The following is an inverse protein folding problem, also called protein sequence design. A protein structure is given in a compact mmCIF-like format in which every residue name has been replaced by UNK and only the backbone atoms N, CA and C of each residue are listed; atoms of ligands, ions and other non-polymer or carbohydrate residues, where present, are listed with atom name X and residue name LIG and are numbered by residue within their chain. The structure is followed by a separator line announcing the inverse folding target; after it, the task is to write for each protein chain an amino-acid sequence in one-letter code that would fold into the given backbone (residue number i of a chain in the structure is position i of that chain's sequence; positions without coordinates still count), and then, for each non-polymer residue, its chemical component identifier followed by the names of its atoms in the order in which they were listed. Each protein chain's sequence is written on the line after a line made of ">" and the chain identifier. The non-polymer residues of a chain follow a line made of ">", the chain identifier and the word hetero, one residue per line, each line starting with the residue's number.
data_IF_326076713696
#
_entry.id   IF_326076713696
#
_cell.length_a   1.000
_cell.length_b   1.000
_cell.length_c   1.000
_cell.angle_alpha   90.00
_cell.angle_beta   90.00
_cell.angle_gamma   90.00
#
_symmetry.space_group_name_H-M   'P 1'
#
loop_
_entity.id
_entity.type
_entity.pdbx_description
1 polymer ?
#
# COMPACT_ATOMS: atom_id res chain seq x y z
N UNK A 1 -4.40 12.92 4.54
CA UNK A 1 -5.67 12.72 5.17
C UNK A 1 -5.92 13.83 4.72
N UNK A 2 -7.72 13.88 4.76
CA UNK A 2 -8.35 15.09 4.06
C UNK A 2 -10.01 15.38 5.01
N UNK A 3 -10.55 16.16 4.92
CA UNK A 3 -11.51 16.41 6.11
C UNK A 3 -12.91 15.73 5.28
N UNK A 4 -13.69 15.33 6.01
CA UNK A 4 -14.56 14.62 5.19
C UNK A 4 -15.87 15.76 4.85
N UNK A 5 -16.35 16.11 4.12
CA UNK A 5 -17.60 17.05 3.61
C UNK A 5 -18.78 16.76 3.23
N UNK A 6 -18.61 15.50 2.87
CA UNK A 6 -19.73 14.70 2.42
C UNK A 6 -19.79 13.34 2.42
N UNK A 7 -21.50 12.93 3.23
CA UNK A 7 -21.79 11.13 2.83
C UNK A 7 -22.59 11.32 1.93
N UNK A 8 -22.40 10.38 0.94
CA UNK A 8 -23.65 10.15 0.01
C UNK A 8 -23.74 8.34 0.64
N UNK A 9 -24.73 8.23 0.50
CA UNK A 9 -25.76 6.97 1.24
C UNK A 9 -26.76 6.35 0.24
N UNK A 10 -25.54 5.55 -0.64
CA UNK A 10 -26.21 5.02 -1.74
C UNK A 10 -27.95 3.65 -1.75
N UNK A 11 -27.74 3.51 0.09
CA UNK A 11 -28.68 2.46 0.29
C UNK A 11 -30.18 3.32 0.59
N UNK A 12 -29.48 4.28 1.60
CA UNK A 12 -30.81 4.80 1.89
C UNK A 12 -31.27 6.13 1.57
N UNK A 13 -30.67 6.91 0.72
CA UNK A 13 -31.16 7.74 -0.74
C UNK A 13 -31.78 7.00 -1.90
N UNK A 14 -31.90 5.49 -1.86
CA UNK A 14 -32.76 4.66 -2.36
C UNK A 14 -32.08 5.11 -4.31
N UNK A 15 -30.66 4.76 -4.44
CA UNK A 15 -30.00 4.37 -5.38
C UNK A 15 -29.48 3.25 -5.96
N UNK A 16 -29.34 2.41 -4.71
CA UNK A 16 -29.26 0.78 -4.54
C UNK A 16 -29.80 0.01 -3.61
N UNK A 17 -30.79 -1.03 -4.31
CA UNK A 17 -31.66 -1.80 -3.15
C UNK A 17 -30.56 -2.61 -2.34
N UNK A 18 -30.72 -2.58 -0.96
CA UNK A 18 -29.75 -3.84 -0.25
C UNK A 18 -29.98 -5.25 -0.64
N UNK A 19 -31.35 -5.65 -1.24
CA UNK A 19 -31.22 -7.17 -1.75
C UNK A 19 -30.52 -7.22 -2.88
N UNK A 20 -30.06 -6.23 -3.46
CA UNK A 20 -29.34 -6.30 -4.28
C UNK A 20 -27.77 -6.97 -4.56
N UNK A 21 -27.30 -6.45 -3.35
CA UNK A 21 -25.76 -6.22 -3.16
C UNK A 21 -25.83 -7.94 -2.03
N UNK A 22 -24.45 -8.45 -2.12
CA UNK A 22 -24.68 -9.45 -1.16
C UNK A 22 -23.81 -9.00 -0.23
N UNK A 23 -22.44 -8.44 -0.75
CA UNK A 23 -22.10 -7.21 0.49
C UNK A 23 -20.76 -6.33 -0.05
N UNK A 24 -20.59 -5.64 1.03
CA UNK A 24 -19.96 -4.25 0.38
C UNK A 24 -18.58 -4.05 1.47
N UNK A 25 -17.11 -4.30 0.44
CA UNK A 25 -16.35 -4.26 1.29
C UNK A 25 -15.33 -2.78 0.90
N UNK A 26 -14.81 -2.26 1.94
CA UNK A 26 -14.28 -0.71 2.18
C UNK A 26 -15.44 0.15 1.98
N UNK A 27 -15.72 0.89 2.84
CA UNK A 27 -16.40 2.15 2.70
C UNK A 27 -15.94 3.70 3.03
N UNK A 28 -15.96 4.33 2.74
CA UNK A 28 -15.22 5.72 2.67
C UNK A 28 -15.20 6.36 1.32
N UNK A 29 -13.96 7.10 1.10
CA UNK A 29 -13.12 7.25 -0.24
C UNK A 29 -13.27 6.06 -1.43
N UNK A 30 -13.21 5.31 -0.58
CA UNK A 30 -13.28 3.93 -2.18
C UNK A 30 -14.49 2.94 -1.15
N UNK A 31 -15.18 2.53 -2.40
CA UNK A 31 -16.45 1.51 -2.00
C UNK A 31 -15.99 0.93 -2.56
N UNK A 32 -16.26 -0.77 -3.05
CA UNK A 32 -16.22 -1.90 -3.14
C UNK A 32 -17.72 -2.27 -3.21
N UNK A 33 -18.20 -3.03 -4.07
CA UNK A 33 -19.40 -3.96 -3.99
C UNK A 33 -18.98 -5.32 -5.01
N UNK A 34 -20.08 -6.19 -3.80
CA UNK A 34 -20.23 -7.55 -4.28
C UNK A 34 -21.61 -7.77 -4.86
N UNK A 35 -22.17 -7.56 -6.05
CA UNK A 35 -23.85 -7.58 -6.17
C UNK A 35 -24.02 -9.25 -6.43
N UNK A 36 -25.37 -9.16 -5.92
CA UNK A 36 -25.85 -10.36 -6.34
C UNK A 36 -25.65 -11.06 -7.44
N UNK A 37 -25.73 -12.37 -7.61
CA UNK A 37 -25.39 -13.01 -9.21
C UNK A 37 -25.89 -12.47 -9.94
N UNK A 38 -26.04 -12.00 -11.24
CA UNK A 38 -27.19 -11.52 -12.22
C UNK A 38 -27.61 -9.91 -12.27
N UNK A 39 -27.14 -9.04 -11.19
CA UNK A 39 -27.16 -7.94 -10.66
C UNK A 39 -26.34 -7.15 -10.97
N UNK A 40 -25.32 -7.43 -11.48
CA UNK A 40 -23.75 -6.77 -11.75
C UNK A 40 -24.12 -5.08 -12.51
N UNK A 41 -24.92 -5.01 -13.67
CA UNK A 41 -25.23 -4.62 -14.08
C UNK A 41 -26.30 -3.02 -13.97
N UNK A 42 -27.20 -3.79 -13.25
CA UNK A 42 -28.23 -3.24 -12.73
C UNK A 42 -27.55 -2.39 -11.04
N UNK A 43 -26.91 -2.50 -10.63
CA UNK A 43 -26.14 -1.92 -9.36
C UNK A 43 -25.20 -1.31 -10.05
N UNK A 44 -23.96 -1.62 -10.80
CA UNK A 44 -23.06 -0.50 -11.62
C UNK A 44 -24.10 0.67 -12.21
N UNK A 45 -25.09 0.45 -13.09
CA UNK A 45 -26.13 1.71 -13.39
C UNK A 45 -26.70 2.82 -11.91
N UNK A 46 -27.29 1.64 -11.11
CA UNK A 46 -27.56 2.50 -10.30
C UNK A 46 -26.86 3.38 -9.20
N UNK A 47 -25.40 2.82 -9.28
CA UNK A 47 -24.26 3.63 -8.38
C UNK A 47 -24.06 5.08 -9.46
N UNK A 48 -23.59 4.46 -10.96
CA UNK A 48 -23.38 5.80 -11.67
C UNK A 48 -24.33 6.56 -11.73
N UNK A 49 -25.69 6.37 -11.37
CA UNK A 49 -26.76 7.82 -11.38
C UNK A 49 -26.15 8.60 -10.62
N UNK A 50 -25.12 8.33 -9.17
CA UNK A 50 -24.90 9.41 -8.50
C UNK A 50 -24.13 10.44 -8.90
N UNK A 51 -24.59 11.78 -8.31
CA UNK A 51 -23.68 13.14 -8.68
C UNK A 51 -22.54 12.44 -8.00
N UNK A 52 -20.91 12.89 -9.01
CA UNK A 52 -19.65 13.09 -8.85
C UNK A 52 -19.32 11.85 -8.06
N UNK A 53 -19.60 10.57 -8.40
CA UNK A 53 -18.97 9.35 -8.46
C UNK A 53 -18.43 9.14 -9.45
N UNK A 54 -17.20 8.46 -10.08
CA UNK A 54 -16.81 7.54 -11.12
C UNK A 54 -17.37 5.97 -10.65
N UNK A 55 -17.84 4.99 -11.48
CA UNK A 55 -18.06 3.59 -11.30
C UNK A 55 -17.48 2.96 -11.96
N UNK A 56 -16.61 2.44 -11.27
CA UNK A 56 -15.61 1.04 -12.56
C UNK A 56 -16.13 -0.05 -12.06
N UNK A 57 -17.04 -0.77 -13.38
CA UNK A 57 -16.25 -2.37 -13.19
C UNK A 57 -14.68 -2.63 -13.34
N UNK A 58 -14.63 -3.97 -12.12
CA UNK A 58 -13.15 -4.66 -12.22
C UNK A 58 -12.53 -4.27 -13.34
N UNK A 59 -12.84 -5.14 -14.30
CA UNK A 59 -11.55 -4.77 -15.97
C UNK A 59 -11.88 -3.17 -16.47
N UNK A 60 -12.46 -2.16 -15.91
CA UNK A 60 -12.75 -1.01 -16.43
C UNK A 60 -11.61 -0.19 -16.12
N UNK A 61 -11.17 -0.46 -13.81
CA UNK A 61 -10.67 -0.06 -13.28
C UNK A 61 -8.96 0.56 -14.23
N UNK A 62 -9.35 1.82 -14.09
CA UNK A 62 -7.65 2.55 -14.50
C UNK A 62 -6.49 1.71 -14.27
N UNK A 63 -5.33 1.20 -15.27
CA UNK A 63 -4.23 0.30 -14.72
C UNK A 63 -2.99 0.90 -13.86
N UNK A 64 -3.50 2.46 -13.95
CA UNK A 64 -2.32 2.77 -13.08
C UNK A 64 -2.95 2.34 -11.48
N UNK A 65 -3.94 2.11 -11.50
CA UNK A 65 -4.40 1.93 -10.16
C UNK A 65 -3.73 0.54 -9.21
N UNK A 66 -3.50 -0.19 -10.61
CA UNK A 66 -3.41 -1.47 -10.03
C UNK A 66 -4.32 -2.82 -9.03
N UNK A 67 -5.40 -1.81 -9.24
CA UNK A 67 -7.02 -2.28 -8.19
C UNK A 67 -7.42 -3.25 -8.88
N UNK A 68 -6.94 -4.51 -9.91
CA UNK A 68 -8.19 -5.35 -10.64
C UNK A 68 -8.03 -6.54 -10.01
N UNK A 69 -6.79 -7.12 -9.38
CA UNK A 69 -6.24 -8.10 -9.10
C UNK A 69 -6.45 -8.22 -7.70
N UNK A 70 -6.17 -9.29 -6.58
CA UNK A 70 -7.06 -10.51 -7.18
C UNK A 70 -8.68 -10.65 -7.02
N UNK A 71 -9.22 -11.24 -8.41
CA UNK A 71 -10.83 -10.81 -7.88
C UNK A 71 -11.74 -11.77 -6.96
N UNK A 72 -11.54 -12.59 -6.08
CA UNK A 72 -11.76 -13.07 -5.29
C UNK A 72 -11.77 -11.80 -3.82
N UNK A 73 -11.35 -10.93 -3.16
CA UNK A 73 -10.83 -9.76 -2.36
C UNK A 73 -11.32 -8.73 -2.72
N UNK A 74 -11.50 -7.97 -4.06
CA UNK A 74 -12.27 -6.99 -4.97
C UNK A 74 -13.17 -6.88 -5.42
N UNK A 75 -14.36 -6.11 -4.86
CA UNK A 75 -15.82 -5.59 -5.33
C UNK A 75 -15.62 -5.90 -7.02
N UNK A 76 -16.74 -6.63 -7.41
CA UNK A 76 -16.78 -6.21 -9.06
C UNK A 76 -17.15 -4.69 -9.54
N UNK A 77 -17.54 -4.21 -8.50
CA UNK A 77 -17.74 -2.84 -9.12
C UNK A 77 -17.14 -2.40 -7.56
N UNK A 78 -16.77 -0.83 -8.49
CA UNK A 78 -15.76 0.07 -7.26
C UNK A 78 -16.44 1.54 -7.77
N UNK A 79 -16.93 2.44 -6.78
CA UNK A 79 -17.29 3.63 -6.90
C UNK A 79 -16.39 4.31 -6.07
N UNK A 80 -15.82 5.30 -6.96
CA UNK A 80 -14.79 6.02 -6.34
C UNK A 80 -15.46 8.04 -6.12
N UNK A 81 -15.67 8.31 -4.94
CA UNK A 81 -15.95 9.71 -5.24
C UNK A 81 -15.23 10.71 -5.90
N UNK A 82 -15.85 11.50 -7.08
CA UNK A 82 -14.85 12.53 -7.39
C UNK A 82 -14.43 13.64 -7.23
N UNK A 83 -14.89 14.17 -5.83
CA UNK A 83 -14.27 14.99 -5.28
C UNK A 83 -14.16 14.74 -3.89
N UNK A 84 -13.12 14.69 -3.72
CA UNK A 84 -11.35 14.78 -2.24
C UNK A 84 -12.80 15.56 -0.99
N UNK A 85 -12.85 14.32 0.18
CA UNK A 85 -13.67 14.66 1.01
C UNK A 85 -14.88 13.85 1.36
N UNK A 86 -15.45 13.77 -0.24
CA UNK A 86 -16.94 13.12 -0.13
C UNK A 86 -16.48 11.45 -0.22
N UNK A 87 -17.33 10.96 0.55
CA UNK A 87 -17.63 9.84 1.41
C UNK A 87 -18.55 8.89 0.75
N UNK A 88 -18.84 7.35 0.41
CA UNK A 88 -19.55 6.72 0.79
C UNK A 88 -19.82 5.68 1.90
N UNK A 89 -20.67 5.82 2.43
CA UNK A 89 -21.40 4.93 3.51
C UNK A 89 -21.75 3.48 3.12
N UNK A 90 -21.16 2.76 3.53
CA UNK A 90 -21.60 1.17 3.48
C UNK A 90 -23.59 0.70 3.84
N UNK A 91 -24.11 -0.22 3.54
CA UNK A 91 -25.49 -1.11 4.15
C UNK A 91 -25.70 -0.66 5.01
N UNK A 92 -24.69 -0.82 6.02
CA UNK A 92 -25.22 -1.52 7.57
C UNK A 92 -25.94 -0.44 8.74
N UNK A 93 -25.13 1.37 8.19
CA UNK A 93 -25.97 2.12 8.99
C UNK A 93 -26.05 3.26 8.55
N UNK A 94 -27.36 4.14 9.16
CA UNK A 94 -27.81 5.17 8.57
C UNK A 94 -27.35 6.84 9.71
N UNK A 95 -25.98 6.36 10.71
CA UNK A 95 -25.78 7.39 11.95
C UNK A 95 -24.78 7.81 11.02
N UNK A 96 -24.49 8.88 11.75
CA UNK A 96 -23.94 10.26 11.81
C UNK A 96 -22.57 10.00 11.57
N UNK A 97 -21.98 10.08 10.22
CA UNK A 97 -20.69 9.99 10.61
C UNK A 97 -19.83 10.91 11.03
N UNK A 98 -18.58 10.66 12.48
CA UNK A 98 -18.38 11.50 13.07
C UNK A 98 -17.15 11.65 12.65
N UNK A 99 -16.45 10.66 12.12
CA UNK A 99 -15.09 11.16 12.07
C UNK A 99 -14.97 12.25 11.23
N UNK A 100 -14.17 13.04 11.30
CA UNK A 100 -14.06 14.23 10.66
C UNK A 100 -12.89 14.40 9.63
N UNK A 101 -12.00 13.31 9.41
CA UNK A 101 -11.01 12.97 8.26
C UNK A 101 -11.17 11.55 7.99
N UNK A 102 -10.36 11.52 6.68
CA UNK A 102 -10.41 9.88 6.37
C UNK A 102 -9.14 10.24 5.06
N UNK A 103 -9.45 9.21 4.28
CA UNK A 103 -8.09 9.00 3.54
C UNK A 103 -9.07 7.52 2.40
N UNK A 104 -7.79 7.29 1.30
CA UNK A 104 -7.81 6.11 0.13
C UNK A 104 -8.78 6.91 -0.82
N UNK A 105 -9.09 8.33 -1.48
CA UNK A 105 -9.45 8.64 -3.09
C UNK A 105 -8.00 8.45 -3.83
N UNK A 106 -7.90 9.33 -4.91
CA UNK A 106 -6.89 8.62 -5.66
C UNK A 106 -5.62 9.13 -5.04
N UNK A 107 -4.61 7.98 -5.75
CA UNK A 107 -3.16 8.27 -5.05
C UNK A 107 -2.66 9.16 -5.59
N UNK A 108 -2.79 10.00 -6.55
CA UNK A 108 -2.35 11.25 -7.52
C UNK A 108 -2.70 12.20 -6.53
N UNK A 109 -3.64 12.57 -5.28
CA UNK A 109 -3.89 13.96 -4.82
C UNK A 109 -2.93 14.12 -3.66
N UNK A 110 -2.43 15.52 -3.40
CA UNK A 110 -1.14 15.73 -2.95
C UNK A 110 -1.35 15.23 -0.97
N UNK A 111 -2.84 15.52 -1.12
CA UNK A 111 -2.88 15.04 0.20
C UNK A 111 -3.25 13.64 0.62
N UNK A 112 -3.15 12.73 -0.67
CA UNK A 112 -2.90 11.15 -0.27
C UNK A 112 -1.63 10.96 0.21
N UNK A 113 -0.27 11.99 -0.08
CA UNK A 113 0.66 11.60 -0.26
C UNK A 113 1.42 11.21 1.23
N UNK A 114 2.07 10.08 1.55
CA UNK A 114 2.62 9.99 2.59
C UNK A 114 4.28 10.51 2.82
N UNK A 115 5.17 10.59 3.64
CA UNK A 115 6.10 11.36 4.23
C UNK A 115 7.32 10.11 4.14
N UNK A 116 8.58 10.35 3.35
CA UNK A 116 9.57 9.26 3.94
C UNK A 116 10.49 10.00 4.07
N UNK A 117 11.61 9.85 4.92
CA UNK A 117 12.66 10.23 5.65
C UNK A 117 13.35 8.97 5.82
N UNK A 118 15.10 8.94 5.20
CA UNK A 118 15.58 8.20 6.03
C UNK A 118 17.37 8.81 6.08
N UNK A 119 17.71 8.04 7.14
CA UNK A 119 19.09 8.67 7.75
C UNK A 119 20.20 7.41 8.12
N UNK A 120 21.22 7.02 7.43
CA UNK A 120 22.25 6.72 7.82
C UNK A 120 23.01 6.88 6.79
N UNK A 121 24.35 5.81 7.18
CA UNK A 121 25.74 5.60 6.25
C UNK A 121 25.18 4.99 4.73
N UNK A 122 24.86 4.94 4.56
CA UNK A 122 23.79 3.62 3.26
C UNK A 122 23.41 4.51 2.49
N UNK A 123 23.30 6.15 2.89
CA UNK A 123 22.55 7.50 2.14
C UNK A 123 22.96 8.50 2.18
N UNK A 124 23.23 9.16 1.27
CA UNK A 124 23.57 10.07 0.74
C UNK A 124 23.34 11.45 2.05
N UNK A 125 23.77 12.30 2.39
CA UNK A 125 23.50 13.61 3.15
C UNK A 125 22.76 14.40 2.06
N UNK A 126 22.11 15.29 2.88
CA UNK A 126 20.97 16.34 2.49
C UNK A 126 20.51 16.68 1.16
N UNK A 127 20.09 14.67 0.54
CA UNK A 127 19.58 14.88 -0.98
C UNK A 127 17.93 15.18 -0.45
N UNK A 128 17.34 15.90 -1.30
CA UNK A 128 15.61 15.49 -1.29
C UNK A 128 15.21 15.32 -2.97
N UNK A 129 14.36 14.36 -2.89
CA UNK A 129 13.84 13.60 -4.07
C UNK A 129 12.31 14.61 -4.63
N UNK A 130 11.99 14.63 -5.54
CA UNK A 130 10.63 15.31 -5.34
C UNK A 130 9.77 13.94 -4.98
N UNK A 131 9.58 12.68 -5.02
CA UNK A 131 8.52 12.17 -5.43
C UNK A 131 9.30 10.56 -5.07
N UNK A 132 8.57 9.24 -4.35
CA UNK A 132 8.91 8.10 -4.52
C UNK A 132 7.77 7.15 -4.58
N UNK A 133 7.92 5.80 -5.01
CA UNK A 133 6.63 5.34 -4.83
C UNK A 133 6.59 4.31 -3.65
N UNK A 134 4.97 3.93 -2.89
CA UNK A 134 5.82 3.05 -1.53
C UNK A 134 6.36 1.45 -2.58
N UNK A 135 5.67 1.22 -3.73
CA UNK A 135 6.36 -0.09 -4.08
C UNK A 135 7.90 -0.34 -4.13
N UNK A 136 8.99 0.89 -4.09
CA UNK A 136 9.72 0.78 -3.81
C UNK A 136 10.62 0.89 -2.68
N UNK A 137 10.08 0.71 -1.57
CA UNK A 137 10.51 1.07 -0.10
C UNK A 137 11.42 -0.55 0.33
N UNK A 138 10.50 -1.16 -1.12
CA UNK A 138 10.75 -2.63 -0.42
C UNK A 138 12.50 -3.31 -0.40
N UNK A 139 12.61 -2.42 -1.83
CA UNK A 139 13.65 -2.30 -2.77
C UNK A 139 15.07 -1.44 -1.93
N UNK A 140 14.45 -0.70 -0.93
CA UNK A 140 15.29 0.14 -0.27
C UNK A 140 15.49 -0.57 0.65
N UNK A 141 15.48 -1.26 1.58
CA UNK A 141 15.38 -2.55 2.70
C UNK A 141 16.17 -3.13 2.12
N UNK A 142 15.89 -4.17 1.18
CA UNK A 142 16.70 -4.82 0.27
C UNK A 142 18.38 -4.31 0.58
N UNK A 143 18.47 -3.50 -0.30
CA UNK A 143 19.88 -2.70 -0.64
C UNK A 143 20.69 -2.41 0.40
N UNK A 144 20.00 -2.18 1.80
CA UNK A 144 20.48 -1.54 3.09
C UNK A 144 20.69 -3.35 3.70
N UNK A 145 19.90 -3.99 3.87
CA UNK A 145 20.60 -5.27 4.74
C UNK A 145 21.24 -6.26 3.87
N UNK A 146 21.74 -5.55 2.57
CA UNK A 146 22.64 -6.73 1.15
C UNK A 146 21.79 -7.83 1.06
N UNK A 147 20.56 -8.05 1.06
CA UNK A 147 19.40 -8.91 0.44
C UNK A 147 19.67 -8.87 -0.96
N UNK A 148 19.18 -10.27 -1.34
CA UNK A 148 18.40 -10.32 -3.23
C UNK A 148 16.89 -9.97 -2.73
N UNK A 149 16.28 -9.01 -3.44
CA UNK A 149 14.80 -8.70 -3.53
C UNK A 149 14.67 -9.54 -4.60
N UNK A 150 13.36 -10.40 -4.04
CA UNK A 150 12.54 -11.21 -4.78
C UNK A 150 11.70 -10.02 -5.93
N UNK A 151 11.44 -10.59 -7.18
CA UNK A 151 10.90 -9.95 -8.17
C UNK A 151 9.78 -10.06 -8.48
N UNK A 152 9.16 -10.68 -7.26
CA UNK A 152 7.80 -10.54 -7.56
C UNK A 152 6.59 -10.14 -6.52
N UNK A 153 7.68 -9.53 -5.58
CA UNK A 153 7.57 -9.07 -4.18
C UNK A 153 6.56 -7.64 -4.47
N UNK A 154 7.16 -6.95 -5.26
CA UNK A 154 6.69 -5.63 -5.35
C UNK A 154 6.71 -5.09 -6.92
N UNK A 155 6.44 -3.98 -7.86
CA UNK A 155 6.61 -3.57 -8.65
C UNK A 155 7.42 -2.70 -8.90
N UNK A 156 8.01 -2.35 -7.47
CA UNK A 156 9.14 -1.25 -7.20
C UNK A 156 10.70 -2.05 -8.15
N UNK A 157 11.63 -0.47 -8.16
CA UNK A 157 12.70 -0.35 -8.54
C UNK A 157 13.66 -0.17 -7.47
N UNK A 158 15.00 -0.27 -7.48
CA UNK A 158 16.24 0.19 -6.94
C UNK A 158 16.44 0.99 -8.25
N UNK A 159 16.11 1.05 -9.08
CA UNK A 159 16.70 1.87 -10.39
C UNK A 159 16.27 3.41 -10.03
N UNK A 160 15.23 3.41 -9.85
CA UNK A 160 14.39 4.51 -9.75
C UNK A 160 15.26 5.53 -8.40
N UNK A 161 15.89 5.10 -7.76
CA UNK A 161 16.08 5.65 -6.24
C UNK A 161 17.60 5.78 -6.47
N UNK A 162 18.65 5.63 -7.52
CA UNK A 162 20.06 5.40 -7.58
C UNK A 162 20.45 7.06 -6.86
N UNK A 163 19.90 8.04 -6.53
CA UNK A 163 20.00 9.43 -5.78
C UNK A 163 20.32 9.38 -4.87
N UNK A 164 19.60 8.36 -4.13
CA UNK A 164 19.55 8.14 -2.30
C UNK A 164 20.73 7.65 -2.33
N UNK A 165 21.16 6.84 -2.48
CA UNK A 165 22.70 5.96 -2.26
C UNK A 165 23.67 6.32 -2.25
N UNK A 166 24.78 7.11 -1.18
CA UNK A 166 26.08 6.83 -1.44
C UNK A 166 26.53 5.79 -3.02
N UNK A 167 27.01 5.95 -3.45
CA UNK A 167 28.27 5.08 -4.74
C UNK A 167 28.50 4.20 -3.07
N UNK A 168 28.36 2.83 -3.35
CA UNK A 168 29.12 2.08 -2.60
C UNK A 168 30.28 1.82 -3.04
N UNK A 169 31.71 2.66 -2.44
CA UNK A 169 33.11 2.48 -2.81
C UNK A 169 33.10 0.72 -2.70
N UNK A 170 33.34 0.60 -3.85
CA UNK A 170 33.14 -0.93 -4.17
C UNK A 170 34.75 -1.38 -3.50
N UNK A 171 34.63 -1.48 -2.29
CA UNK A 171 35.77 -2.56 -1.23
C UNK A 171 35.53 -3.36 -2.42
N UNK A 172 36.83 -3.32 -3.81
CA UNK A 172 37.53 -4.41 -4.40
C UNK A 172 38.15 -5.82 -3.14
N UNK A 173 37.31 -6.21 -2.71
CA UNK A 173 38.12 -7.47 -2.15
C UNK A 173 37.11 -8.73 -2.97
N UNK A 174 37.75 -8.62 -4.59
CA UNK A 174 37.92 -10.22 -4.96
C UNK A 174 37.68 -10.93 -3.96
N UNK A 175 36.67 -11.95 -3.35
CA UNK A 175 37.02 -12.92 -3.14
C UNK A 175 36.66 -14.32 -4.17
N UNK A 176 38.07 -14.36 -4.61
CA UNK A 176 37.88 -15.67 -5.98
C UNK A 176 37.53 -16.90 -4.61
N UNK A 177 36.46 -17.56 -5.17
CA UNK A 177 35.99 -18.37 -5.20
C UNK A 177 36.65 -19.49 -5.26
N UNK A 178 37.41 -19.99 -4.69
CA UNK A 178 38.44 -21.44 -4.69
C UNK A 178 37.14 -22.70 -4.69
N UNK A 179 36.95 -23.39 -5.46
CA UNK A 179 36.28 -24.16 -5.33
C UNK A 179 36.90 -25.76 -4.69
N UNK A 180 36.68 -25.73 -3.49
CA UNK A 180 36.94 -27.50 -2.84
C UNK A 180 36.02 -28.52 -2.28
N UNK A 181 35.32 -29.13 -2.89
CA UNK A 181 34.49 -29.98 -1.96
C UNK A 181 35.12 -30.26 -0.73
N UNK A 182 34.62 -30.48 0.02
CA UNK A 182 34.20 -31.38 1.30
C UNK A 182 33.09 -31.32 2.29
N UNK A 183 32.61 -32.24 2.42
CA UNK A 183 31.16 -32.60 3.83
C UNK A 183 31.72 -31.82 5.00
N UNK A 184 30.42 -30.98 5.48
CA UNK A 184 30.70 -30.48 7.17
C UNK A 184 31.09 -29.61 7.36
N UNK A 185 30.76 -28.27 7.94
CA UNK A 185 31.16 -27.36 8.84
C UNK A 185 29.88 -26.70 9.19
N UNK A 186 29.42 -26.68 10.44
CA UNK A 186 28.06 -26.76 11.20
C UNK A 186 28.87 -25.30 11.82
N UNK A 187 27.90 -24.06 12.18
CA UNK A 187 28.66 -22.65 12.64
C UNK A 187 29.31 -21.87 12.47
N UNK A 188 29.41 -20.60 12.11
CA UNK A 188 29.37 -19.15 12.43
C UNK A 188 29.03 -18.36 11.68
N UNK A 189 27.76 -17.73 12.00
CA UNK A 189 27.02 -16.50 12.09
C UNK A 189 25.82 -16.35 12.94
N UNK A 190 26.59 -16.55 14.27
CA UNK A 190 25.65 -15.84 15.63
C UNK A 190 26.06 -14.55 16.26
N UNK A 191 25.81 -13.74 15.59
CA UNK A 191 26.51 -11.84 16.24
C UNK A 191 24.86 -11.28 15.53
N UNK A 192 24.11 -10.75 16.37
CA UNK A 192 23.17 -9.37 16.20
C UNK A 192 22.24 -9.84 15.01
N UNK A 193 21.04 -9.99 15.05
CA UNK A 193 19.40 -10.09 14.64
C UNK A 193 18.54 -10.99 14.94
N UNK A 194 18.43 -10.93 16.06
CA UNK A 194 16.62 -11.34 16.35
C UNK A 194 15.51 -10.72 15.63
N UNK A 195 15.44 -11.17 14.34
CA UNK A 195 13.89 -10.91 13.79
C UNK A 195 13.30 -11.89 13.23
N UNK A 196 12.21 -12.45 14.58
CA UNK A 196 10.99 -13.19 14.16
C UNK A 196 9.99 -12.41 13.70
N UNK A 197 9.95 -13.33 12.64
CA UNK A 197 8.37 -12.69 11.31
C UNK A 197 7.20 -13.64 11.94
N UNK A 198 6.33 -13.36 12.15
CA UNK A 198 4.81 -14.51 12.41
C UNK A 198 4.32 -13.80 11.18
N UNK A 199 3.66 -14.73 10.06
CA UNK A 199 2.40 -14.54 9.60
C UNK A 199 1.24 -14.60 9.81
N UNK A 200 0.88 -13.25 10.33
CA UNK A 200 -0.59 -13.26 10.31
C UNK A 200 -1.24 -12.02 10.56
N UNK A 201 -1.65 -11.36 9.58
CA UNK A 201 -2.69 -10.06 9.36
C UNK A 201 -2.50 -9.07 10.64
N UNK A 202 -1.62 -8.25 10.63
CA UNK A 202 -1.69 -6.80 11.12
C UNK A 202 -0.25 -6.55 11.53
N UNK A 203 -0.60 -4.99 11.08
CA UNK A 203 0.19 -3.58 11.17
C UNK A 203 1.35 -3.55 12.61
N UNK A 204 2.71 -4.06 12.10
CA UNK A 204 3.38 -4.00 13.93
C UNK A 204 4.69 -2.91 13.26
N UNK A 205 4.13 -2.12 15.01
CA UNK A 205 5.53 -0.58 15.06
C UNK A 205 6.62 -1.15 15.25
N UNK A 206 7.68 -1.08 14.45
CA UNK A 206 9.01 -1.19 14.86
C UNK A 206 9.53 0.58 15.63
N UNK A 207 9.92 -0.33 16.73
CA UNK A 207 10.25 0.74 17.66
C UNK A 207 11.69 1.13 17.48
N UNK A 208 12.32 2.47 17.33
CA UNK A 208 13.82 2.37 17.30
C UNK A 208 14.25 2.60 18.28
N UNK A 209 15.68 2.10 18.89
CA UNK A 209 16.44 3.00 19.48
C UNK A 209 18.11 2.78 19.79
N UNK A 210 18.36 3.54 19.68
CA UNK A 210 20.13 2.98 19.32
C UNK A 210 20.73 3.38 20.51
N UNK A 211 21.22 1.94 20.91
CA UNK A 211 22.78 2.36 22.28
C UNK A 211 23.60 1.80 21.49
N UNK A 212 24.84 2.54 21.69
CA UNK A 212 25.78 2.12 21.10
C UNK A 212 25.83 1.96 19.74
N UNK A 213 25.74 2.83 18.60
CA UNK A 213 26.12 2.77 17.21
C UNK A 213 25.30 1.47 16.86
N UNK A 214 24.04 1.18 16.74
CA UNK A 214 23.64 0.17 15.57
C UNK A 214 22.27 0.78 15.47
N UNK A 215 21.64 1.04 14.03
CA UNK A 215 20.91 1.85 13.49
C UNK A 215 19.31 0.82 14.24
N UNK A 216 17.88 1.75 14.33
CA UNK A 216 16.47 1.20 14.36
C UNK A 216 16.29 2.17 13.29
N UNK A 217 15.30 1.38 12.55
CA UNK A 217 14.15 2.01 11.62
C UNK A 217 12.81 2.79 12.59
N UNK A 218 12.01 3.43 12.92
CA UNK A 218 10.72 3.84 12.97
C UNK A 218 9.87 3.82 11.37
N UNK A 219 9.16 2.86 11.51
CA UNK A 219 8.33 2.87 10.30
C UNK A 219 6.92 3.50 11.06
N UNK A 220 6.78 4.94 10.69
CA UNK A 220 5.42 5.22 11.22
C UNK A 220 3.84 4.80 9.82
N UNK A 221 3.42 3.91 10.16
CA UNK A 221 2.40 3.49 9.10
C UNK A 221 0.84 4.04 9.36
#
# INVERSE_FOLDING_TARGET
>A
MTNVTKVIRPFFEKYVNRSSVESTVLSGALFNVMPRSGLTEQVHNNLSNIPNVTVYKRDEMPERFHYSKPKHRLGEITALPDVEGHIISGATTNAQYDNKGNHGWDNTLPSMQAIFMARGPSFNENVQIDSLNNVDIYHIACHILKLNPNPHATAGSLANLTSLFSLVKNDTTSSTFVSSSSTTQKAFITERFNVHISTSSLVEIVKSTVFNNQLRMVLLV
#
